data_IF_628137019308
#
_entry.id   IF_628137019308
#
_cell.length_a   1.000
_cell.length_b   1.000
_cell.length_c   1.000
_cell.angle_alpha   90.00
_cell.angle_beta   90.00
_cell.angle_gamma   90.00
#
_symmetry.space_group_name_H-M   'P 1'
#
loop_
_entity.id
_entity.type
_entity.pdbx_description
1 polymer ?
#
# COMPACT_ATOMS: atom_id res chain seq x y z
N UNK A 1 -45.77 7.14 1.24
CA UNK A 1 -44.55 7.84 0.90
C UNK A 1 -43.22 7.51 1.06
N UNK A 2 -42.45 6.90 -0.01
CA UNK A 2 -41.11 6.68 0.50
C UNK A 2 -40.66 7.28 1.34
N UNK A 3 -39.98 7.13 2.44
CA UNK A 3 -39.31 7.68 3.69
C UNK A 3 -37.54 8.12 3.26
N UNK A 4 -37.16 9.03 2.95
CA UNK A 4 -36.20 9.52 1.82
C UNK A 4 -35.07 9.02 2.84
N UNK A 5 -34.95 8.82 4.26
CA UNK A 5 -33.77 8.79 4.73
C UNK A 5 -33.66 6.96 4.44
N UNK A 6 -34.81 6.46 4.76
CA UNK A 6 -35.05 4.65 4.68
C UNK A 6 -33.81 4.63 3.15
N UNK A 7 -33.95 5.17 2.32
CA UNK A 7 -33.62 5.17 1.16
C UNK A 7 -32.21 5.48 1.21
N UNK A 8 -31.53 6.73 1.76
CA UNK A 8 -30.31 7.10 1.69
C UNK A 8 -29.63 5.49 2.84
N UNK A 9 -30.44 5.38 3.63
CA UNK A 9 -29.94 4.06 4.61
C UNK A 9 -29.26 2.76 3.79
N UNK A 10 -30.41 2.25 3.26
CA UNK A 10 -30.39 1.31 2.42
C UNK A 10 -28.97 1.13 0.85
N UNK A 11 -29.39 2.54 0.40
CA UNK A 11 -28.32 3.03 -0.11
C UNK A 11 -26.66 2.65 0.25
N UNK A 12 -26.63 3.30 1.39
CA UNK A 12 -25.14 3.45 2.32
C UNK A 12 -24.55 1.85 2.44
N UNK A 13 -25.75 1.18 3.31
CA UNK A 13 -25.63 -0.39 3.31
C UNK A 13 -25.32 -1.04 2.42
N UNK A 14 -26.11 -1.13 1.02
CA UNK A 14 -25.71 -1.54 -0.16
C UNK A 14 -24.09 -1.22 -0.77
N UNK A 15 -23.62 0.01 -0.62
CA UNK A 15 -22.38 0.43 -0.94
C UNK A 15 -21.43 -0.19 -0.22
N UNK A 16 -21.04 -0.29 1.13
CA UNK A 16 -20.24 -1.11 2.38
C UNK A 16 -20.56 -2.01 1.99
N UNK A 17 -21.60 -3.15 2.08
CA UNK A 17 -21.34 -4.20 1.39
C UNK A 17 -20.70 -4.67 0.15
N UNK A 18 -21.14 -4.06 -0.91
CA UNK A 18 -20.25 -4.14 -2.34
C UNK A 18 -18.72 -3.45 -2.09
N UNK A 19 -18.73 -2.23 -1.48
CA UNK A 19 -17.02 -2.27 -1.02
C UNK A 19 -16.31 -3.08 -0.58
N UNK A 20 -16.99 -4.00 0.20
CA UNK A 20 -16.11 -4.99 1.51
C UNK A 20 -16.38 -6.36 0.47
N UNK A 21 -16.68 -6.74 0.24
CA UNK A 21 -16.91 -8.00 -0.40
C UNK A 21 -15.81 -9.07 -1.49
N UNK A 22 -15.47 -9.76 -0.98
CA UNK A 22 -14.15 -9.91 -1.15
C UNK A 22 -14.18 -11.00 -2.72
N UNK A 23 -15.39 -11.04 -3.16
CA UNK A 23 -16.00 -11.50 -4.52
C UNK A 23 -16.51 -10.78 -5.54
N UNK A 24 -15.86 -9.79 -5.37
CA UNK A 24 -16.27 -8.71 -6.23
C UNK A 24 -15.03 -8.35 -6.85
N UNK A 25 -14.15 -8.98 -7.96
CA UNK A 25 -12.92 -8.62 -8.15
C UNK A 25 -13.32 -7.33 -9.26
N UNK A 26 -13.00 -6.26 -8.92
CA UNK A 26 -13.17 -4.66 -9.81
C UNK A 26 -13.99 -4.28 -9.53
N UNK A 27 -14.49 -3.75 -8.62
CA UNK A 27 -14.91 -2.06 -8.25
C UNK A 27 -13.57 -1.68 -8.04
N UNK A 28 -12.99 -1.64 -9.12
CA UNK A 28 -12.12 -0.47 -9.76
C UNK A 28 -12.64 0.61 -9.24
N UNK A 29 -13.04 1.07 -8.33
CA UNK A 29 -13.80 2.37 -8.14
C UNK A 29 -13.14 3.39 -9.61
N UNK A 30 -13.93 3.94 -10.11
CA UNK A 30 -13.73 5.03 -10.91
C UNK A 30 -14.03 6.60 -10.14
N UNK A 31 -13.01 6.25 -8.45
CA UNK A 31 -12.96 7.76 -7.97
C UNK A 31 -11.68 8.74 -7.95
N UNK A 32 -12.22 9.99 -8.59
CA UNK A 32 -10.71 10.48 -8.82
C UNK A 32 -9.67 10.69 -7.37
N UNK A 33 -10.67 9.95 -5.76
CA UNK A 33 -10.14 10.40 -4.52
C UNK A 33 -9.54 9.48 -3.92
N UNK A 34 -9.22 7.92 -4.38
CA UNK A 34 -8.62 7.16 -4.01
C UNK A 34 -6.93 6.82 -4.57
N UNK A 35 -7.38 7.37 -5.77
CA UNK A 35 -5.46 7.66 -6.67
C UNK A 35 -4.76 8.36 -5.81
N UNK A 36 -5.60 9.79 -5.15
CA UNK A 36 -4.71 10.39 -4.13
C UNK A 36 -4.19 9.84 -3.87
N UNK A 37 -4.60 8.65 -2.24
CA UNK A 37 -3.80 8.03 -1.36
C UNK A 37 -1.69 7.82 -2.11
N UNK A 38 -2.28 7.30 -3.00
CA UNK A 38 -1.85 6.16 -4.04
C UNK A 38 -0.62 6.99 -4.56
N UNK A 39 -1.10 7.97 -4.85
CA UNK A 39 0.13 9.40 -5.63
C UNK A 39 0.60 10.23 -4.44
N UNK A 40 -0.03 10.73 -3.70
CA UNK A 40 0.63 10.69 -2.41
C UNK A 40 1.78 10.16 -1.91
N UNK A 41 1.72 8.83 -1.49
CA UNK A 41 2.39 8.17 -1.32
C UNK A 41 3.63 8.05 -2.27
N UNK A 42 3.16 7.60 -3.17
CA UNK A 42 4.36 7.46 -4.57
C UNK A 42 5.47 8.47 -4.46
N UNK A 43 4.79 10.27 -4.53
CA UNK A 43 5.28 11.41 -4.62
C UNK A 43 5.91 11.63 -3.43
N UNK A 44 6.03 10.88 -2.02
CA UNK A 44 6.84 11.05 -0.58
C UNK A 44 7.97 9.76 -0.35
N UNK A 45 7.70 8.97 -0.91
CA UNK A 45 8.56 7.26 -1.37
C UNK A 45 9.64 7.76 -2.23
N UNK A 46 9.31 8.69 -3.25
CA UNK A 46 10.54 9.17 -3.99
C UNK A 46 12.01 9.79 -3.71
N UNK A 47 12.93 9.58 -4.14
CA UNK A 47 14.18 10.25 -3.52
C UNK A 47 13.87 11.38 -4.47
N UNK A 48 14.58 12.23 -4.25
CA UNK A 48 14.84 13.99 -4.51
C UNK A 48 14.97 14.12 -5.86
N UNK A 49 15.68 12.94 -6.64
CA UNK A 49 16.28 13.14 -7.67
C UNK A 49 15.47 12.44 -9.02
N UNK A 50 14.47 11.59 -8.25
CA UNK A 50 13.60 11.08 -8.85
C UNK A 50 12.04 12.04 -9.14
N UNK A 51 11.57 12.53 -7.45
CA UNK A 51 10.99 13.62 -7.59
C UNK A 51 11.02 14.82 -8.75
N UNK A 52 12.59 15.29 -8.84
CA UNK A 52 12.49 16.33 -10.05
C UNK A 52 12.21 15.90 -11.45
N UNK A 53 12.01 14.70 -11.77
CA UNK A 53 12.07 14.16 -12.83
C UNK A 53 10.17 13.93 -13.59
N UNK A 54 10.07 12.66 -12.17
CA UNK A 54 8.81 12.29 -12.28
C UNK A 54 7.48 13.22 -11.63
N UNK A 55 8.09 13.77 -10.64
CA UNK A 55 7.15 14.62 -9.05
C UNK A 55 6.12 15.35 -10.22
N UNK A 56 6.60 16.25 -11.22
CA UNK A 56 5.71 17.15 -12.02
C UNK A 56 4.15 16.82 -12.64
N UNK A 57 4.49 15.34 -13.35
CA UNK A 57 3.56 14.37 -13.80
C UNK A 57 2.75 13.99 -12.46
N UNK A 58 3.26 13.45 -11.44
CA UNK A 58 2.44 13.02 -10.32
C UNK A 58 1.58 13.96 -9.75
N UNK A 59 1.90 15.31 -9.35
CA UNK A 59 1.20 16.53 -9.20
C UNK A 59 0.35 16.50 -10.15
N UNK A 60 0.59 16.75 -11.28
CA UNK A 60 -0.48 17.08 -12.47
C UNK A 60 -1.30 16.03 -12.61
N UNK A 61 -1.31 15.11 -12.06
CA UNK A 61 -2.14 13.30 -12.20
C UNK A 61 -3.17 13.64 -10.72
N UNK A 62 -2.23 14.09 -9.63
CA UNK A 62 -3.17 14.52 -8.52
C UNK A 62 -4.41 15.61 -8.87
N UNK A 63 -3.61 16.80 -9.15
CA UNK A 63 -4.60 17.85 -10.04
C UNK A 63 -5.94 17.30 -11.00
N UNK A 64 -6.08 16.61 -11.63
CA UNK A 64 -6.68 16.09 -12.62
C UNK A 64 -7.82 15.15 -11.56
N UNK A 65 -7.01 14.45 -10.75
CA UNK A 65 -7.98 13.60 -9.96
C UNK A 65 -8.76 14.66 -8.78
N UNK A 66 -8.62 15.75 -8.83
CA UNK A 66 -8.86 17.01 -7.73
C UNK A 66 -10.17 17.59 -8.49
N UNK A 67 -9.64 17.54 -9.67
CA UNK A 67 -10.97 18.18 -9.98
C UNK A 67 -12.01 17.58 -10.77
N UNK A 68 -11.80 15.99 -10.70
CA UNK A 68 -13.12 15.45 -10.77
C UNK A 68 -13.67 15.09 -9.81
N UNK A 69 -13.07 15.76 -8.32
CA UNK A 69 -13.82 15.41 -6.81
C UNK A 69 -15.11 16.05 -6.57
N UNK A 70 -15.58 15.91 -6.49
CA UNK A 70 -16.87 16.81 -5.93
C UNK A 70 -17.29 17.50 -4.43
N UNK A 71 -16.23 16.66 -3.46
CA UNK A 71 -16.29 17.38 -2.32
C UNK A 71 -15.54 18.65 -2.52
N UNK A 72 -15.12 19.04 -3.46
CA UNK A 72 -14.76 20.50 -3.51
C UNK A 72 -15.91 21.40 -3.39
N UNK A 73 -16.92 21.29 -4.52
CA UNK A 73 -18.37 22.02 -5.07
C UNK A 73 -19.23 22.05 -3.76
N UNK A 74 -19.14 20.73 -2.74
CA UNK A 74 -20.28 20.57 -1.97
C UNK A 74 -20.14 21.25 -0.79
N UNK A 75 -18.80 21.85 -0.33
CA UNK A 75 -18.70 22.53 0.95
C UNK A 75 -19.24 23.57 0.29
N UNK A 76 -18.69 24.79 -0.81
CA UNK A 76 -19.50 25.71 -1.23
C UNK A 76 -20.60 25.69 -1.21
N UNK A 77 -21.64 25.05 -1.47
CA UNK A 77 -22.86 24.45 -1.72
C UNK A 77 -23.64 24.45 -0.36
N UNK A 78 -23.02 24.35 0.75
CA UNK A 78 -23.04 24.27 2.10
C UNK A 78 -23.68 22.98 2.81
N UNK A 79 -23.12 22.23 1.95
CA UNK A 79 -24.00 20.31 2.70
C UNK A 79 -22.72 20.01 3.48
N UNK A 80 -21.66 20.36 3.65
CA UNK A 80 -20.38 19.84 4.37
C UNK A 80 -20.41 20.40 5.72
N UNK A 81 -20.45 19.75 6.92
CA UNK A 81 -21.36 20.00 8.29
C UNK A 81 -19.73 19.71 9.19
N UNK A 82 -18.77 18.43 8.95
CA UNK A 82 -17.91 18.53 9.87
C UNK A 82 -16.47 19.16 9.41
N UNK A 83 -16.07 19.80 10.60
CA UNK A 83 -14.74 20.83 10.47
C UNK A 83 -13.33 20.31 9.60
N UNK A 84 -13.35 18.89 9.37
CA UNK A 84 -12.41 18.08 9.45
C UNK A 84 -12.27 17.96 8.26
N UNK A 85 -13.62 17.58 7.63
CA UNK A 85 -14.07 17.44 5.88
C UNK A 85 -14.05 18.46 5.30
N UNK A 86 -14.24 19.81 5.46
CA UNK A 86 -14.12 21.11 5.27
C UNK A 86 -12.33 21.55 5.06
N UNK A 87 -11.92 20.77 5.82
CA UNK A 87 -10.80 21.55 5.64
C UNK A 87 -9.58 20.74 4.79
N UNK A 88 -9.67 19.29 5.31
CA UNK A 88 -9.89 18.27 3.82
C UNK A 88 -9.94 19.38 2.45
N UNK A 89 -11.37 19.48 2.00
CA UNK A 89 -11.70 20.50 0.62
C UNK A 89 -11.04 21.50 0.40
N UNK A 90 -10.55 22.26 1.47
CA UNK A 90 -9.68 23.39 1.23
C UNK A 90 -8.60 22.77 0.87
N UNK A 91 -7.77 22.03 1.47
CA UNK A 91 -6.23 21.31 1.11
C UNK A 91 -6.50 20.41 -0.45
N UNK A 92 -7.60 20.13 -0.57
CA UNK A 92 -7.80 19.67 -2.37
C UNK A 92 -8.01 21.04 -3.04
N UNK A 93 -8.77 21.68 -2.74
CA UNK A 93 -8.33 23.17 -3.58
C UNK A 93 -7.04 23.87 -3.47
N UNK A 94 -6.52 23.89 -2.45
CA UNK A 94 -4.97 24.63 -2.61
C UNK A 94 -4.11 23.78 -3.62
N UNK A 95 -4.17 22.39 -3.49
CA UNK A 95 -3.33 21.25 -4.39
C UNK A 95 -3.86 21.61 -5.86
N UNK A 96 -5.00 21.47 -6.36
CA UNK A 96 -5.53 21.69 -7.73
C UNK A 96 -5.29 23.30 -8.04
N UNK A 97 -4.99 24.36 -7.48
CA UNK A 97 -4.48 25.70 -7.76
C UNK A 97 -3.24 25.74 -7.82
N UNK A 98 -2.52 25.00 -6.52
CA UNK A 98 -0.86 25.57 -6.32
C UNK A 98 0.15 24.20 -6.34
N UNK A 99 -0.39 23.57 -5.88
CA UNK A 99 0.02 22.33 -6.33
C UNK A 99 1.57 21.77 -5.57
N UNK A 100 1.90 22.64 -4.62
CA UNK A 100 3.02 22.81 -4.14
C UNK A 100 3.48 21.38 -3.39
N UNK A 101 4.45 21.22 -2.85
CA UNK A 101 5.18 19.80 -1.97
C UNK A 101 4.92 19.85 -0.74
N UNK A 102 4.51 21.60 -0.05
CA UNK A 102 3.93 21.34 1.59
C UNK A 102 2.30 21.28 1.00
N UNK A 103 1.47 21.12 0.24
CA UNK A 103 -0.22 21.56 -0.12
C UNK A 103 -0.31 19.77 -0.07
N UNK A 104 0.64 19.00 -0.43
CA UNK A 104 0.82 17.19 -0.89
C UNK A 104 0.82 16.60 0.07
N UNK A 105 1.59 17.45 1.12
CA UNK A 105 2.11 17.15 2.29
C UNK A 105 1.06 17.31 3.28
N UNK A 106 0.28 18.05 3.30
CA UNK A 106 -0.97 18.40 4.28
C UNK A 106 -2.03 17.23 3.65
N UNK A 107 -1.95 17.21 2.53
CA UNK A 107 -3.15 15.99 1.76
C UNK A 107 -2.25 14.88 2.40
N UNK A 108 -1.98 14.59 2.04
CA UNK A 108 -0.96 13.09 2.39
C UNK A 108 -1.61 12.86 4.13
N UNK A 109 -0.99 13.95 4.70
CA UNK A 109 -1.15 13.59 6.11
C UNK A 109 -2.37 13.88 6.82
N UNK A 110 -3.84 14.40 5.99
CA UNK A 110 -4.94 14.44 6.12
C UNK A 110 -5.82 13.30 6.40
N UNK A 111 -5.37 12.48 5.05
CA UNK A 111 -5.82 11.34 4.33
C UNK A 111 -5.21 9.95 5.47
N UNK A 112 -4.61 10.25 6.12
CA UNK A 112 -4.12 9.55 7.30
C UNK A 112 -4.73 9.90 8.53
N UNK A 113 -5.24 11.16 8.68
CA UNK A 113 -5.50 11.34 10.05
C UNK A 113 -6.90 10.89 10.46
N UNK A 114 -6.60 10.47 11.66
CA UNK A 114 -8.04 9.62 12.93
C UNK A 114 -9.11 10.46 12.74
N UNK A 115 -9.00 12.06 13.06
CA UNK A 115 -9.64 13.40 12.99
C UNK A 115 -10.45 13.14 11.79
N UNK A 116 -9.57 13.09 10.80
CA UNK A 116 -10.37 13.39 9.60
C UNK A 116 -11.13 12.30 9.36
N UNK A 117 -10.96 10.60 9.73
CA UNK A 117 -11.78 9.77 9.72
C UNK A 117 -13.21 10.49 10.35
N UNK A 118 -12.69 10.35 11.40
CA UNK A 118 -13.93 10.66 12.19
C UNK A 118 -14.79 11.77 11.62
N UNK A 119 -14.46 12.70 11.12
CA UNK A 119 -15.04 13.79 10.46
C UNK A 119 -15.99 13.42 9.29
N UNK A 120 -15.60 12.19 8.93
CA UNK A 120 -16.43 11.59 7.91
C UNK A 120 -17.57 10.49 8.18
N UNK A 121 -17.45 9.71 9.35
CA UNK A 121 -18.68 9.19 9.81
C UNK A 121 -19.45 10.08 10.34
N UNK A 122 -19.19 11.60 11.16
CA UNK A 122 -19.93 12.74 11.52
C UNK A 122 -20.69 13.19 10.30
N UNK A 123 -20.19 13.55 9.34
CA UNK A 123 -20.88 13.82 8.06
C UNK A 123 -21.69 13.24 6.94
N UNK A 124 -21.20 11.76 7.04
CA UNK A 124 -22.74 10.69 7.14
C UNK A 124 -23.60 10.80 7.82
N UNK A 125 -23.32 10.27 9.28
CA UNK A 125 -24.69 10.16 9.87
C UNK A 125 -25.41 11.50 9.80
N UNK A 126 -24.75 12.76 9.73
CA UNK A 126 -25.67 13.69 9.77
C UNK A 126 -26.13 13.99 8.14
N UNK A 127 -26.11 13.71 6.99
CA UNK A 127 -26.83 13.30 6.03
C UNK A 127 -28.36 12.57 5.76
N UNK A 128 -27.49 11.36 6.68
CA UNK A 128 -28.63 10.11 6.95
C UNK A 128 -30.02 11.00 7.80
N UNK A 129 -29.99 11.67 8.61
CA UNK A 129 -31.04 12.51 9.93
C UNK A 129 -32.05 13.74 8.44
N UNK A 130 -31.16 14.06 7.28
CA UNK A 130 -31.95 15.43 7.62
C UNK A 130 -31.88 14.79 5.96
N UNK A 131 -33.32 15.23 5.69
CA UNK A 131 -34.47 15.77 5.00
C UNK A 131 -34.18 16.31 4.21
N UNK A 132 -33.88 17.55 3.79
CA UNK A 132 -34.12 18.58 3.42
C UNK A 132 -32.60 18.66 2.15
N UNK A 133 -31.69 17.46 1.97
CA UNK A 133 -30.52 17.65 0.94
C UNK A 133 -31.07 16.65 -0.18
N UNK A 134 -31.05 17.49 -1.18
CA UNK A 134 -30.98 16.29 -2.35
C UNK A 134 -30.32 15.07 -2.26
N UNK A 135 -31.32 13.92 -2.80
CA UNK A 135 -30.69 12.65 -2.90
C UNK A 135 -29.87 12.58 -3.85
N UNK A 136 -29.68 13.04 -5.01
CA UNK A 136 -28.61 12.67 -5.73
C UNK A 136 -27.41 13.03 -5.44
N UNK A 137 -27.30 14.53 -4.97
CA UNK A 137 -26.22 14.88 -4.44
C UNK A 137 -25.87 14.12 -3.24
N UNK A 138 -26.67 13.97 -2.29
CA UNK A 138 -26.08 13.26 -0.92
C UNK A 138 -25.26 11.67 -1.75
N UNK A 139 -26.15 10.75 -2.45
CA UNK A 139 -25.51 9.41 -3.07
C UNK A 139 -23.76 9.85 -3.58
N UNK A 140 -23.80 10.91 -4.33
CA UNK A 140 -22.29 10.72 -4.63
C UNK A 140 -21.36 11.52 -3.46
N UNK A 141 -21.60 11.96 -2.99
CA UNK A 141 -20.95 12.71 -1.71
C UNK A 141 -20.69 11.24 -0.92
N UNK A 142 -21.87 10.60 -0.51
CA UNK A 142 -22.13 9.02 -0.05
C UNK A 142 -20.67 8.18 -0.77
N UNK A 143 -20.74 8.19 -1.64
CA UNK A 143 -19.58 7.36 -2.83
C UNK A 143 -18.13 7.89 -2.69
N UNK A 144 -17.67 8.78 -2.56
CA UNK A 144 -16.30 9.56 -2.14
C UNK A 144 -16.45 9.33 -0.88
N UNK A 145 -16.92 9.28 -0.20
CA UNK A 145 -16.55 9.77 1.75
C UNK A 145 -16.71 8.21 1.89
N UNK A 146 -17.25 7.24 1.99
CA UNK A 146 -17.69 5.59 1.81
C UNK A 146 -15.95 5.17 1.56
N UNK A 147 -15.74 5.15 0.40
CA UNK A 147 -14.47 4.93 -0.03
C UNK A 147 -13.35 5.46 0.91
N UNK A 148 -12.77 6.29 1.26
CA UNK A 148 -12.06 7.19 2.04
C UNK A 148 -12.00 6.56 3.14
N UNK A 149 -13.76 6.04 3.81
CA UNK A 149 -13.43 5.11 4.92
C UNK A 149 -12.89 3.91 4.47
N UNK A 150 -13.20 3.44 3.94
CA UNK A 150 -12.66 1.58 3.50
C UNK A 150 -11.26 2.35 3.42
N UNK A 151 -10.42 2.48 2.66
CA UNK A 151 -9.40 2.80 2.05
C UNK A 151 -8.35 3.11 3.93
N UNK A 152 -9.26 4.07 4.19
CA UNK A 152 -8.41 4.11 5.90
C UNK A 152 -8.22 3.02 5.82
N UNK A 153 -9.03 2.20 6.58
CA UNK A 153 -9.23 0.92 7.04
C UNK A 153 -8.71 -0.04 6.80
N UNK A 154 -8.42 -0.35 5.37
CA UNK A 154 -7.35 -0.77 5.05
C UNK A 154 -5.87 -0.47 5.39
N UNK A 155 -5.46 0.61 4.99
CA UNK A 155 -4.28 1.08 5.39
C UNK A 155 -4.06 0.77 6.82
N UNK A 156 -5.17 0.68 7.83
CA UNK A 156 -5.17 0.22 9.14
C UNK A 156 -4.78 -0.96 9.16
N UNK A 157 -5.14 -1.71 7.75
CA UNK A 157 -4.72 -3.20 8.05
C UNK A 157 -6.49 -4.18 8.26
N UNK A 158 -7.73 -3.35 8.56
CA UNK A 158 -8.52 -4.42 8.25
C UNK A 158 -8.71 -5.01 6.68
N UNK A 159 -9.23 -6.27 7.13
CA UNK A 159 -9.34 -7.45 5.91
C UNK A 159 -10.35 -6.86 5.05
N UNK A 160 -11.23 -6.97 4.13
CA UNK A 160 -12.41 -6.50 3.59
C UNK A 160 -13.28 -7.83 4.10
N UNK A 161 -12.86 -9.33 4.11
CA UNK A 161 -13.47 -10.22 4.22
C UNK A 161 -14.08 -10.15 6.22
N UNK A 162 -13.63 -10.05 6.89
CA UNK A 162 -13.79 -9.50 8.39
C UNK A 162 -14.68 -8.32 8.23
N UNK A 163 -14.42 -7.11 7.61
CA UNK A 163 -16.06 -6.16 7.55
C UNK A 163 -16.76 -6.53 7.15
N UNK A 164 -16.31 -7.51 5.73
CA UNK A 164 -18.31 -8.32 5.33
C UNK A 164 -18.95 -9.04 6.19
N UNK A 165 -18.11 -9.79 6.62
CA UNK A 165 -18.57 -10.80 7.49
C UNK A 165 -19.48 -9.85 8.38
N UNK A 166 -18.71 -9.04 9.28
CA UNK A 166 -19.37 -8.49 10.18
C UNK A 166 -20.68 -7.28 10.23
N UNK A 167 -20.59 -6.62 8.49
CA UNK A 167 -21.29 -6.01 8.17
C UNK A 167 -22.92 -6.43 7.68
N UNK A 168 -22.44 -7.65 7.24
CA UNK A 168 -23.89 -8.40 6.94
C UNK A 168 -24.28 -9.01 8.23
N UNK A 169 -23.83 -9.51 8.93
CA UNK A 169 -24.21 -10.00 10.51
C UNK A 169 -25.31 -8.39 11.05
N UNK A 170 -24.30 -7.79 10.91
CA UNK A 170 -25.04 -5.74 11.33
C UNK A 170 -26.69 -6.14 10.82
N UNK A 171 -26.13 -5.90 9.46
CA UNK A 171 -27.50 -6.03 8.25
C UNK A 171 -28.55 -7.09 8.78
N UNK A 172 -28.49 -8.12 8.72
CA UNK A 172 -29.44 -9.26 8.77
C UNK A 172 -30.65 -9.36 10.56
N UNK A 173 -29.50 -8.34 11.18
CA UNK A 173 -30.33 -8.51 12.51
C UNK A 173 -30.72 -7.35 12.86
N UNK A 174 -31.07 -6.59 11.49
CA UNK A 174 -31.61 -5.21 11.79
C UNK A 174 -32.65 -5.06 10.04
N UNK A 175 -32.87 -6.20 9.33
CA UNK A 175 -33.30 -6.37 8.22
C UNK A 175 -34.87 -5.47 8.33
N UNK A 176 -35.56 -5.13 9.44
CA UNK A 176 -36.99 -4.17 9.11
C UNK A 176 -36.45 -2.64 9.95
N UNK A 177 -35.09 -2.37 10.02
CA UNK A 177 -34.47 -1.11 10.19
C UNK A 177 -33.43 -0.64 9.60
N UNK A 178 -33.18 -0.37 7.91
CA UNK A 178 -32.25 -0.04 7.49
C UNK A 178 -31.53 1.48 8.17
N UNK A 179 -32.30 2.22 8.71
CA UNK A 179 -31.52 3.23 9.24
C UNK A 179 -30.63 2.74 10.84
N UNK A 180 -30.98 1.44 11.38
CA UNK A 180 -30.33 1.35 12.67
C UNK A 180 -29.50 0.33 12.69
N UNK A 181 -29.23 -0.07 11.16
CA UNK A 181 -28.16 -0.89 10.94
C UNK A 181 -27.46 0.24 10.05
N UNK A 182 -27.52 1.25 9.58
CA UNK A 182 -26.49 2.03 8.86
C UNK A 182 -25.83 3.13 10.31
N UNK A 183 -26.67 3.20 10.86
CA UNK A 183 -25.92 3.50 12.47
C UNK A 183 -25.12 2.89 13.16
N UNK A 184 -25.49 1.40 12.77
CA UNK A 184 -24.68 0.57 13.58
C UNK A 184 -23.50 0.05 12.84
N UNK A 185 -23.45 0.02 11.87
CA UNK A 185 -22.56 -0.23 10.81
C UNK A 185 -21.25 1.39 10.91
N UNK A 186 -21.88 2.26 10.77
CA UNK A 186 -20.87 3.38 10.86
C UNK A 186 -20.05 3.60 12.26
N UNK A 187 -21.02 3.20 13.36
CA UNK A 187 -20.80 2.91 15.08
C UNK A 187 -19.41 2.07 15.07
N UNK A 188 -19.46 0.90 13.89
CA UNK A 188 -18.65 -0.09 14.54
C UNK A 188 -17.61 0.60 13.43
N UNK A 189 -17.61 0.40 12.18
CA UNK A 189 -16.40 1.46 11.57
C UNK A 189 -15.39 2.74 12.52
N UNK A 190 -16.56 3.79 13.30
CA UNK A 190 -15.70 4.52 14.14
C UNK A 190 -15.03 3.52 14.94
N UNK A 191 -15.60 2.59 15.74
CA UNK A 191 -15.05 2.27 17.05
C UNK A 191 -13.50 1.32 16.62
N UNK A 192 -13.67 0.26 15.35
CA UNK A 192 -12.50 -0.15 14.71
C UNK A 192 -11.37 0.83 13.89
N UNK A 193 -11.41 2.32 13.56
CA UNK A 193 -10.99 2.92 12.56
C UNK A 193 -10.13 3.87 13.75
N UNK A 194 -10.31 3.98 15.06
CA UNK A 194 -10.32 4.62 16.12
C UNK A 194 -9.39 3.68 17.57
N UNK A 195 -9.68 2.92 17.64
CA UNK A 195 -8.93 1.71 18.70
C UNK A 195 -7.27 1.82 18.13
N UNK A 196 -6.66 2.12 19.38
CA UNK A 196 -4.95 2.17 19.33
C UNK A 196 -4.73 0.92 19.46
N UNK A 197 -3.20 0.68 18.28
CA UNK A 197 -3.13 -0.66 17.92
C UNK A 197 -2.29 -1.14 19.35
N UNK A 198 -1.79 -0.42 20.05
CA UNK A 198 -1.14 -1.07 21.62
C UNK A 198 -2.69 -1.52 22.22
N UNK A 199 -3.55 -1.59 22.12
CA UNK A 199 -5.04 -2.01 22.85
C UNK A 199 -5.92 -3.38 22.11
N UNK A 200 -4.76 -3.61 21.10
CA UNK A 200 -5.67 -4.86 20.37
C UNK A 200 -4.44 -6.24 20.93
N UNK A 201 -4.91 -7.46 20.51
CA UNK A 201 -4.05 -8.61 20.76
C UNK A 201 -2.91 -8.87 20.15
N UNK A 202 -1.91 -9.05 21.36
CA UNK A 202 -0.17 -9.11 20.82
C UNK A 202 0.27 -10.88 20.54
N UNK A 203 0.26 -10.80 18.97
CA UNK A 203 1.02 -11.90 18.64
C UNK A 203 1.93 -11.80 18.92
N UNK A 204 3.36 -12.75 19.04
CA UNK A 204 4.58 -12.62 19.26
C UNK A 204 5.52 -13.21 18.20
N UNK A 205 6.19 -12.63 17.21
CA UNK A 205 6.85 -13.17 15.83
C UNK A 205 8.55 -12.90 16.43
N UNK A 206 8.93 -14.61 15.61
CA UNK A 206 10.09 -14.61 15.49
C UNK A 206 10.70 -14.99 14.45
N UNK A 207 11.51 -14.38 13.56
CA UNK A 207 12.75 -14.77 12.33
C UNK A 207 14.15 -14.92 12.82
N UNK A 208 14.32 -16.68 12.51
CA UNK A 208 15.57 -17.15 12.51
C UNK A 208 16.44 -17.43 11.09
N UNK A 209 17.34 -16.65 11.25
CA UNK A 209 18.03 -16.59 9.91
C UNK A 209 19.58 -17.54 10.19
N UNK A 210 20.00 -18.63 9.40
CA UNK A 210 21.33 -19.56 9.91
C UNK A 210 22.44 -19.05 9.36
N UNK A 211 23.14 -18.35 9.37
CA UNK A 211 24.49 -18.20 9.19
C UNK A 211 25.37 -19.26 8.70
N UNK A 212 25.21 -19.89 7.97
CA UNK A 212 25.62 -20.97 6.98
C UNK A 212 27.73 -19.94 6.66
N UNK A 213 28.71 -20.79 6.94
CA UNK A 213 29.57 -20.09 6.07
C UNK A 213 29.44 -20.09 4.72
N UNK A 214 28.72 -20.87 4.24
CA UNK A 214 28.74 -21.05 2.47
C UNK A 214 27.48 -19.71 1.84
N UNK A 215 27.18 -19.21 2.55
CA UNK A 215 26.39 -17.90 2.09
C UNK A 215 26.86 -16.63 2.34
N UNK A 216 27.57 -16.63 0.57
CA UNK A 216 28.42 -15.56 0.39
C UNK A 216 27.57 -13.91 0.50
N UNK A 217 26.07 -13.61 0.55
CA UNK A 217 25.39 -13.05 0.62
C UNK A 217 24.42 -12.56 2.15
N UNK A 218 25.06 -13.16 3.02
CA UNK A 218 24.35 -12.78 4.64
C UNK A 218 23.82 -11.47 4.81
N UNK A 219 25.00 -10.83 4.23
CA UNK A 219 24.55 -9.27 4.38
C UNK A 219 23.61 -8.29 4.20
N UNK A 220 22.81 -9.17 2.75
CA UNK A 220 22.24 -8.84 1.76
C UNK A 220 20.72 -8.85 2.47
N UNK A 221 20.70 -10.33 2.61
CA UNK A 221 19.40 -11.24 3.39
C UNK A 221 19.46 -10.46 4.96
N UNK A 222 20.29 -10.02 5.14
CA UNK A 222 20.17 -8.76 6.42
C UNK A 222 19.79 -7.72 6.24
N UNK A 223 20.02 -7.17 5.18
CA UNK A 223 19.43 -5.84 4.70
C UNK A 223 18.26 -5.81 3.96
N UNK A 224 17.62 -7.06 3.34
CA UNK A 224 16.29 -6.94 3.02
C UNK A 224 15.13 -7.27 4.16
N UNK A 225 15.77 -7.47 5.29
CA UNK A 225 14.81 -8.57 6.46
C UNK A 225 14.40 -6.93 7.36
N UNK A 226 15.16 -6.29 7.37
CA UNK A 226 15.85 -4.59 8.24
C UNK A 226 14.77 -3.73 7.30
N UNK A 227 14.90 -3.59 5.85
CA UNK A 227 13.94 -2.92 5.37
C UNK A 227 12.47 -3.46 5.39
N UNK A 228 12.13 -4.46 5.19
CA UNK A 228 11.11 -4.94 5.32
C UNK A 228 10.66 -4.67 6.90
N UNK A 229 11.25 -4.93 7.55
CA UNK A 229 10.94 -5.09 9.47
C UNK A 229 10.44 -3.38 9.39
N UNK A 230 11.31 -2.70 9.01
CA UNK A 230 11.34 -1.07 8.62
C UNK A 230 9.93 -0.68 8.38
N UNK A 231 10.00 -1.12 7.19
CA UNK A 231 8.26 -0.33 6.52
C UNK A 231 7.32 -1.04 7.13
N UNK A 232 7.07 -2.57 7.39
CA UNK A 232 6.19 -2.48 8.18
C UNK A 232 5.99 -1.60 9.73
N UNK A 233 7.05 -1.49 10.52
CA UNK A 233 7.46 -0.35 11.77
C UNK A 233 6.77 0.82 11.40
N UNK A 234 7.38 1.33 10.30
CA UNK A 234 6.99 2.89 9.74
C UNK A 234 5.18 2.98 9.11
N UNK A 235 4.11 1.59 8.65
CA UNK A 235 3.29 1.41 8.78
C UNK A 235 2.41 1.10 9.78
N UNK A 236 3.22 0.80 11.05
CA UNK A 236 2.29 0.96 12.15
C UNK A 236 2.26 -0.50 12.64
N UNK A 237 2.49 -1.57 11.30
CA UNK A 237 2.12 -3.31 11.22
C UNK A 237 2.38 -3.93 12.16
N UNK A 238 3.53 -3.44 12.82
CA UNK A 238 4.41 -4.46 14.31
C UNK A 238 5.50 -3.19 14.84
N UNK A 239 5.35 -3.88 16.15
CA UNK A 239 6.26 -3.05 16.85
C UNK A 239 7.82 -3.05 16.33
N UNK A 240 8.60 -2.01 17.40
CA UNK A 240 9.70 -2.17 16.88
C UNK A 240 10.59 -3.51 17.03
N UNK A 241 11.36 -3.55 16.28
CA UNK A 241 12.27 -5.30 16.39
C UNK A 241 12.71 -5.09 16.99
N UNK A 242 13.92 -6.31 17.52
CA UNK A 242 14.75 -6.51 18.39
C UNK A 242 15.68 -7.39 17.49
N UNK A 243 16.62 -7.23 17.36
CA UNK A 243 18.02 -7.99 16.81
C UNK A 243 18.44 -8.42 17.52
N UNK A 244 19.01 -9.74 17.72
CA UNK A 244 20.02 -10.62 18.49
C UNK A 244 20.59 -11.64 17.53
N UNK A 245 22.30 -11.28 17.68
CA UNK A 245 23.07 -11.70 16.86
C UNK A 245 24.32 -12.98 17.41
N UNK A 246 23.95 -13.93 16.95
CA UNK A 246 24.54 -15.45 17.67
C UNK A 246 25.97 -16.06 16.87
N UNK A 247 26.46 -16.79 16.65
CA UNK A 247 28.07 -17.15 16.01
C UNK A 247 26.91 -17.45 14.57
N UNK A 248 25.82 -18.54 15.15
CA UNK A 248 25.45 -19.57 14.36
C UNK A 248 24.04 -18.78 13.60
N UNK A 249 23.20 -18.05 14.42
CA UNK A 249 21.81 -17.51 13.72
C UNK A 249 21.62 -16.01 14.06
N UNK A 250 21.16 -15.26 13.09
CA UNK A 250 20.63 -13.84 13.97
C UNK A 250 19.31 -14.34 13.65
N UNK A 251 18.60 -13.54 15.04
CA UNK A 251 16.87 -13.80 15.31
C UNK A 251 16.79 -12.21 15.12
N UNK A 252 15.03 -12.18 14.52
CA UNK A 252 14.22 -11.17 14.91
C UNK A 252 13.13 -11.37 15.42
N UNK A 253 12.89 -10.47 16.33
CA UNK A 253 12.00 -10.51 17.86
C UNK A 253 11.04 -9.20 17.32
N UNK A 254 9.66 -9.01 17.21
CA UNK A 254 8.90 -8.69 17.04
C UNK A 254 7.08 -8.60 17.45
N UNK A 255 6.26 -7.95 17.86
CA UNK A 255 4.91 -7.98 18.21
C UNK A 255 4.44 -7.17 16.89
N UNK A 256 3.20 -8.30 16.35
CA UNK A 256 2.15 -7.92 15.63
C UNK A 256 0.78 -8.02 16.76
N UNK A 257 0.42 -6.61 15.85
CA UNK A 257 -1.26 -6.33 17.01
C UNK A 257 -1.74 -7.12 16.01
N UNK A 258 -2.94 -7.87 16.33
CA UNK A 258 -3.38 -8.62 15.92
C UNK A 258 -5.26 -7.88 15.60
N UNK A 259 -5.18 -7.30 14.56
CA UNK A 259 -6.39 -6.14 13.77
C UNK A 259 -7.48 -7.13 13.48
N UNK A 260 -7.07 -8.68 12.65
CA UNK A 260 -7.95 -9.19 13.21
C UNK A 260 -7.67 -10.80 12.29
N UNK A 261 -7.95 -11.70 12.29
CA UNK A 261 -7.52 -13.18 11.95
C UNK A 261 -6.37 -13.21 10.92
N UNK A 262 -7.44 -12.45 9.85
CA UNK A 262 -6.85 -12.39 8.19
C UNK A 262 -5.90 -11.54 8.16
N UNK A 263 -5.64 -10.47 8.80
CA UNK A 263 -4.13 -9.51 8.80
C UNK A 263 -3.08 -10.17 9.38
N UNK A 264 -2.70 -10.77 10.32
CA UNK A 264 -1.76 -11.77 10.76
C UNK A 264 -1.56 -12.22 9.50
N UNK A 265 -2.04 -13.32 9.13
CA UNK A 265 -1.59 -14.44 8.31
C UNK A 265 -1.21 -13.79 6.69
N UNK A 266 -1.82 -12.41 6.67
CA UNK A 266 -1.70 -11.83 5.27
C UNK A 266 -0.43 -10.75 5.24
N UNK A 267 -0.28 -10.47 6.26
CA UNK A 267 1.07 -9.41 7.07
C UNK A 267 2.49 -10.71 6.74
N UNK A 268 2.22 -11.87 7.74
CA UNK A 268 3.05 -12.53 7.63
C UNK A 268 3.37 -13.42 6.28
N UNK A 269 2.32 -13.82 5.23
CA UNK A 269 2.21 -14.58 4.09
C UNK A 269 2.73 -13.57 3.26
N UNK A 270 2.72 -11.89 3.15
CA UNK A 270 3.53 -10.99 1.79
C UNK A 270 5.32 -10.98 2.47
N UNK A 271 5.08 -11.26 3.56
CA UNK A 271 6.76 -11.56 4.07
C UNK A 271 7.52 -12.71 3.24
N UNK A 272 6.82 -13.86 4.12
CA UNK A 272 7.60 -14.83 3.42
C UNK A 272 7.07 -15.42 1.96
N UNK A 273 6.70 -14.49 1.32
CA UNK A 273 6.13 -14.37 -0.32
C UNK A 273 7.55 -13.80 -1.09
N UNK A 274 7.65 -12.43 -0.21
CA UNK A 274 8.67 -11.21 -0.98
C UNK A 274 10.28 -12.08 -0.51
N UNK A 275 10.15 -13.05 0.64
CA UNK A 275 11.38 -13.70 0.59
C UNK A 275 11.94 -15.09 -0.10
N UNK A 276 10.47 -15.79 -0.71
CA UNK A 276 10.56 -16.47 -1.52
C UNK A 276 10.96 -16.61 -3.09
N UNK A 277 10.62 -15.23 -3.16
CA UNK A 277 10.59 -14.51 -4.56
C UNK A 277 12.29 -14.43 -4.57
N UNK A 278 12.46 -13.65 -3.67
CA UNK A 278 14.23 -13.23 -3.40
C UNK A 278 15.09 -14.86 -3.57
N UNK A 279 14.55 -15.63 -2.40
CA UNK A 279 15.39 -17.07 -2.66
C UNK A 279 15.46 -17.32 -4.17
N UNK A 280 13.90 -17.45 -5.08
CA UNK A 280 14.25 -18.33 -6.30
C UNK A 280 14.79 -17.30 -6.92
N UNK A 281 15.17 -16.24 -7.27
CA UNK A 281 15.75 -15.14 -7.94
C UNK A 281 17.38 -15.58 -7.82
N UNK A 282 17.83 -15.67 -6.46
CA UNK A 282 19.17 -15.73 -6.29
C UNK A 282 19.57 -17.20 -5.85
N UNK A 283 18.53 -18.42 -6.99
CA UNK A 283 18.94 -19.82 -6.60
C UNK A 283 19.58 -19.95 -5.05
N UNK A 284 19.30 -19.63 -4.08
CA UNK A 284 19.69 -20.23 -2.55
C UNK A 284 18.86 -21.48 -2.64
N UNK A 285 20.06 -22.04 -2.27
CA UNK A 285 20.18 -24.04 -2.22
C UNK A 285 18.96 -24.30 -1.26
N UNK A 286 19.46 -23.44 0.24
CA UNK A 286 18.98 -23.65 0.94
C UNK A 286 17.90 -22.42 1.74
N UNK A 287 17.10 -23.54 2.70
CA UNK A 287 16.36 -22.25 3.25
C UNK A 287 16.81 -21.82 4.37
N UNK A 288 17.18 -20.53 4.34
CA UNK A 288 17.81 -19.99 5.63
C UNK A 288 17.27 -19.05 6.09
N UNK A 289 15.62 -18.52 6.24
CA UNK A 289 15.15 -18.40 6.96
C UNK A 289 13.66 -19.28 7.48
N UNK A 290 13.65 -18.87 8.64
CA UNK A 290 12.70 -19.69 9.27
C UNK A 290 11.70 -18.34 9.76
N UNK A 291 10.47 -18.62 9.94
CA UNK A 291 9.40 -17.52 11.00
C UNK A 291 8.45 -18.30 11.63
N UNK A 292 8.34 -17.55 12.69
CA UNK A 292 7.48 -18.05 13.67
C UNK A 292 6.77 -17.76 14.39
N UNK A 293 5.18 -18.15 14.25
CA UNK A 293 4.35 -16.99 15.12
C UNK A 293 4.07 -18.26 16.34
N UNK A 294 3.80 -16.96 17.87
CA UNK A 294 3.65 -17.84 19.20
C UNK A 294 4.46 -19.08 19.04
N UNK A 295 5.74 -18.89 18.86
CA UNK A 295 6.52 -20.20 18.96
C UNK A 295 6.14 -21.28 18.01
N UNK A 296 4.92 -21.50 16.90
CA UNK A 296 4.82 -21.95 16.14
C UNK A 296 5.48 -21.84 14.40
N UNK A 297 6.19 -22.53 13.70
CA UNK A 297 6.31 -22.36 12.30
C UNK A 297 5.23 -21.52 11.64
N UNK A 298 5.66 -20.58 11.28
CA UNK A 298 4.63 -19.89 9.96
C UNK A 298 4.67 -20.45 8.88
N UNK A 299 3.32 -21.15 8.07
CA UNK A 299 3.54 -21.62 6.78
C UNK A 299 2.48 -20.93 5.88
N UNK A 300 2.71 -20.50 4.70
CA UNK A 300 1.94 -19.96 4.11
C UNK A 300 1.13 -20.79 3.03
N UNK A 301 0.11 -20.62 3.32
CA UNK A 301 -1.34 -21.34 2.86
C UNK A 301 -1.10 -21.21 1.02
N UNK A 302 -1.03 -22.29 0.20
CA UNK A 302 -1.19 -22.16 -0.96
C UNK A 302 -0.38 -20.87 -1.85
N UNK A 303 1.05 -21.02 -1.82
CA UNK A 303 2.01 -20.26 -2.52
C UNK A 303 1.89 -21.11 -4.13
N UNK A 304 1.08 -20.15 -4.86
CA UNK A 304 1.46 -21.02 -6.18
C UNK A 304 2.46 -20.65 -6.57
N UNK A 305 3.28 -21.53 -7.32
CA UNK A 305 4.25 -21.07 -8.18
C UNK A 305 3.98 -20.25 -9.46
N UNK A 306 3.87 -18.99 -9.09
CA UNK A 306 3.63 -18.26 -10.00
C UNK A 306 4.84 -17.89 -11.22
N UNK A 307 5.12 -18.87 -12.26
CA UNK A 307 5.89 -18.26 -13.35
C UNK A 307 7.54 -18.08 -12.73
N UNK A 308 8.52 -18.90 -13.27
CA UNK A 308 9.95 -18.74 -13.44
C UNK A 308 9.90 -17.08 -14.32
N UNK A 309 10.35 -16.41 -13.23
CA UNK A 309 10.68 -14.64 -14.03
C UNK A 309 12.25 -14.95 -13.85
N UNK A 310 12.70 -14.99 -15.28
CA UNK A 310 14.23 -16.02 -15.70
C UNK A 310 14.84 -14.60 -15.88
N UNK A 311 15.33 -13.23 -15.13
CA UNK A 311 15.87 -12.75 -15.63
C UNK A 311 17.83 -13.09 -15.49
N UNK A 312 17.96 -13.94 -16.88
CA UNK A 312 19.30 -14.72 -16.52
C UNK A 312 20.77 -14.13 -16.60
N UNK A 313 20.80 -12.67 -16.92
CA UNK A 313 21.68 -12.21 -17.06
C UNK A 313 22.00 -10.84 -15.61
N UNK A 314 20.51 -10.78 -15.15
CA UNK A 314 21.46 -9.91 -13.92
C UNK A 314 21.36 -11.02 -13.25
N UNK A 315 21.11 -12.51 -12.60
CA UNK A 315 21.30 -13.18 -11.50
C UNK A 315 22.99 -13.75 -11.84
N UNK A 316 23.51 -13.54 -12.31
CA UNK A 316 25.28 -13.63 -13.32
C UNK A 316 26.02 -12.33 -12.10
N UNK A 317 25.91 -11.38 -12.70
CA UNK A 317 26.08 -9.97 -11.78
C UNK A 317 25.86 -10.16 -10.46
N UNK A 318 24.77 -10.32 -9.79
CA UNK A 318 24.22 -10.59 -8.51
C UNK A 318 24.74 -11.82 -7.85
N UNK A 319 25.25 -12.91 -8.21
CA UNK A 319 25.98 -13.86 -8.03
C UNK A 319 27.10 -14.14 -7.66
N UNK A 320 27.75 -12.96 -8.71
CA UNK A 320 28.99 -12.86 -8.76
C UNK A 320 29.69 -12.08 -8.14
N UNK A 321 28.74 -10.58 -7.60
CA UNK A 321 28.86 -9.46 -7.02
C UNK A 321 29.44 -9.83 -5.30
N UNK A 322 29.99 -9.90 -4.81
CA UNK A 322 30.42 -9.49 -3.21
C UNK A 322 29.70 -8.35 -3.15
N UNK A 323 28.70 -8.23 -2.34
CA UNK A 323 27.84 -6.89 -1.95
C UNK A 323 28.19 -6.75 -0.41
N UNK A 324 29.42 -7.43 0.11
CA UNK A 324 29.93 -7.42 1.79
C UNK A 324 31.01 -5.76 1.27
N UNK A 325 31.24 -5.34 0.21
CA UNK A 325 32.14 -4.22 -0.51
C UNK A 325 31.26 -2.92 -0.76
N UNK A 326 29.63 -2.87 -0.33
CA UNK A 326 28.41 -2.10 -1.26
C UNK A 326 28.23 -1.28 0.17
N UNK A 327 28.16 -0.15 0.25
CA UNK A 327 26.84 0.68 0.87
C UNK A 327 25.88 0.30 0.96
N UNK A 328 25.40 0.62 2.02
CA UNK A 328 24.16 0.48 2.53
C UNK A 328 23.22 0.68 1.60
N UNK A 329 23.03 2.25 0.89
CA UNK A 329 22.40 2.66 0.17
C UNK A 329 22.09 1.98 -1.45
N UNK A 330 23.32 0.89 -1.61
CA UNK A 330 23.88 0.69 -3.21
C UNK A 330 22.78 -0.63 -2.84
N UNK A 331 22.63 -1.48 -1.77
CA UNK A 331 21.75 -2.19 -1.48
C UNK A 331 20.52 -1.94 -1.33
N UNK A 332 20.00 -0.53 -1.04
CA UNK A 332 18.64 -0.25 -1.22
C UNK A 332 18.09 0.25 -2.54
N UNK A 333 19.07 0.67 -3.31
CA UNK A 333 18.91 0.76 -4.83
C UNK A 333 18.73 -0.82 -5.41
N UNK A 334 19.69 -1.47 -4.86
CA UNK A 334 19.13 -3.07 -6.10
C UNK A 334 18.53 -3.36 -5.34
N UNK A 335 17.89 -3.64 -4.34
CA UNK A 335 16.41 -4.14 -4.05
C UNK A 335 15.40 -3.75 -4.66
N UNK A 336 15.76 -2.18 -4.87
CA UNK A 336 14.51 -1.33 -5.65
C UNK A 336 14.14 -1.69 -6.94
N UNK A 337 15.64 -1.80 -7.77
CA UNK A 337 15.52 -2.23 -9.01
C UNK A 337 15.42 -3.75 -9.39
N UNK A 338 15.41 -4.81 -8.09
CA UNK A 338 14.83 -6.27 -8.70
C UNK A 338 13.25 -6.02 -8.11
N UNK A 339 12.63 -4.95 -7.14
CA UNK A 339 11.15 -4.72 -7.34
C UNK A 339 10.97 -3.78 -8.51
N UNK A 340 11.44 -3.41 -9.49
CA UNK A 340 11.12 -2.42 -10.32
C UNK A 340 11.12 -3.28 -12.01
N UNK A 341 12.19 -4.18 -11.70
CA UNK A 341 12.12 -5.19 -12.47
C UNK A 341 10.78 -6.07 -13.03
N UNK A 342 10.47 -6.03 -11.95
CA UNK A 342 8.73 -6.69 -11.87
C UNK A 342 7.57 -6.19 -12.57
N UNK A 343 7.77 -4.67 -12.76
CA UNK A 343 6.98 -3.88 -13.23
C UNK A 343 6.94 -3.73 -14.70
N UNK A 344 7.88 -3.88 -15.59
CA UNK A 344 7.57 -3.87 -16.95
C UNK A 344 6.82 -5.23 -17.75
N UNK A 345 6.54 -6.65 -16.92
CA UNK A 345 6.05 -7.72 -17.36
C UNK A 345 4.45 -7.22 -16.85
N UNK A 346 4.43 -6.29 -15.78
CA UNK A 346 2.99 -6.12 -15.75
C UNK A 346 2.07 -4.71 -15.98
N UNK A 347 3.46 -4.04 -17.10
CA UNK A 347 2.19 -3.11 -17.64
C UNK A 347 2.66 -3.12 -19.26
N UNK A 348 1.35 -2.74 -19.85
CA UNK A 348 1.39 -2.34 -21.16
C UNK A 348 1.82 -1.60 -21.83
N UNK A 349 2.20 -0.39 -21.51
CA UNK A 349 3.00 0.81 -21.58
C UNK A 349 4.41 0.33 -21.81
N UNK A 350 5.14 -0.14 -22.86
CA UNK A 350 6.39 -0.13 -23.42
C UNK A 350 7.40 1.23 -23.20
N UNK A 351 6.65 2.33 -23.20
CA UNK A 351 7.37 3.51 -22.69
C UNK A 351 7.80 3.95 -21.72
N UNK A 352 6.77 3.60 -20.40
CA UNK A 352 6.91 3.49 -19.25
C UNK A 352 8.08 2.82 -18.88
N UNK A 353 7.95 1.14 -19.12
CA UNK A 353 8.82 0.15 -18.81
C UNK A 353 10.04 0.62 -19.15
N UNK A 354 10.23 1.07 -20.77
CA UNK A 354 11.48 1.88 -21.17
C UNK A 354 12.07 2.56 -20.60
N UNK A 355 11.65 3.67 -20.09
CA UNK A 355 11.82 4.76 -18.89
C UNK A 355 12.62 4.53 -18.13
N UNK A 356 11.56 3.22 -17.21
CA UNK A 356 12.49 2.43 -15.64
C UNK A 356 13.10 1.72 -15.97
N UNK A 357 13.96 1.05 -17.04
CA UNK A 357 15.03 1.20 -17.03
C UNK A 357 16.20 1.37 -17.86
N UNK A 358 15.82 2.29 -18.42
CA UNK A 358 16.84 3.51 -18.38
C UNK A 358 17.10 4.05 -17.41
N UNK A 359 16.35 4.39 -16.21
CA UNK A 359 16.54 5.22 -15.35
C UNK A 359 17.55 4.10 -14.26
N UNK A 360 17.22 2.83 -14.40
CA UNK A 360 18.12 2.21 -13.38
C UNK A 360 19.48 1.96 -14.42
N UNK A 361 19.44 2.00 -15.70
CA UNK A 361 20.89 2.22 -16.02
C UNK A 361 21.74 3.38 -15.90
N UNK A 362 20.93 4.56 -16.24
CA UNK A 362 21.58 5.56 -15.75
C UNK A 362 22.17 5.74 -14.28
N UNK A 363 21.17 5.28 -13.29
CA UNK A 363 21.69 5.39 -11.90
C UNK A 363 22.96 4.24 -11.86
N UNK A 364 22.73 3.33 -12.30
CA UNK A 364 24.05 2.26 -12.40
C UNK A 364 25.46 2.82 -13.11
N UNK A 365 25.33 4.19 -13.85
CA UNK A 365 26.76 4.21 -15.16
C UNK A 365 26.74 5.50 -14.10
N UNK A 366 26.44 5.83 -13.45
CA UNK A 366 26.87 6.83 -12.61
C UNK A 366 27.76 6.63 -11.37
N UNK A 367 27.78 5.88 -10.67
CA UNK A 367 28.85 5.09 -9.92
C UNK A 367 30.38 4.18 -10.81
N UNK A 368 30.23 3.81 -11.63
CA UNK A 368 31.09 3.18 -12.17
C UNK A 368 32.05 4.16 -12.58
N UNK A 369 33.24 4.22 -11.63
CA UNK A 369 34.59 5.26 -12.00
C UNK A 369 35.28 4.59 -12.97
N UNK A 370 35.32 3.34 -13.71
CA UNK A 370 36.23 2.65 -14.17
C UNK A 370 35.22 1.96 -15.75
N UNK A 371 35.92 2.65 -16.84
CA UNK A 371 35.37 2.28 -18.65
C UNK A 371 34.95 1.00 -18.82
N UNK A 372 35.73 -0.16 -18.17
CA UNK A 372 35.46 -1.41 -18.45
C UNK A 372 34.15 -2.15 -17.45
N UNK A 373 33.52 -1.10 -16.91
CA UNK A 373 31.97 -1.49 -16.10
C UNK A 373 30.87 -1.23 -17.13
N UNK A 374 31.27 0.39 -17.45
CA UNK A 374 30.59 0.66 -18.43
C UNK A 374 30.10 -0.48 -19.25
N UNK A 375 31.01 -0.68 -20.61
CA UNK A 375 31.58 -1.64 -21.93
C UNK A 375 30.67 -2.74 -21.35
N UNK A 376 30.48 -3.46 -19.97
CA UNK A 376 29.48 -4.56 -19.73
C UNK A 376 28.34 -4.07 -19.63
N UNK A 377 27.56 -3.05 -18.94
CA UNK A 377 26.67 -2.86 -18.64
C UNK A 377 25.64 -2.49 -20.29
N UNK A 378 26.49 -1.66 -21.25
CA UNK A 378 25.89 -1.22 -22.25
C UNK A 378 26.17 -3.01 -23.46
N UNK A 379 27.13 -3.73 -23.27
CA UNK A 379 27.11 -5.38 -23.97
C UNK A 379 25.36 -5.85 -23.63
N UNK A 380 25.32 -5.85 -22.04
CA UNK A 380 24.10 -6.77 -21.82
C UNK A 380 22.72 -5.99 -21.78
N UNK A 381 22.76 -4.46 -21.31
CA UNK A 381 21.17 -4.07 -21.72
C UNK A 381 20.70 -3.37 -22.89
N UNK A 382 21.41 -2.99 -23.62
CA UNK A 382 21.52 -2.50 -24.75
C UNK A 382 20.62 -3.65 -25.80
N UNK A 383 20.61 -5.17 -25.43
CA UNK A 383 20.38 -5.71 -26.77
C UNK A 383 19.22 -6.03 -26.05
N UNK A 384 18.42 -5.97 -24.83
CA UNK A 384 17.14 -5.71 -24.28
C UNK A 384 16.18 -4.70 -24.46
N UNK A 385 16.81 -3.21 -25.14
CA UNK A 385 16.13 -2.27 -25.41
C UNK A 385 15.83 -2.69 -26.68
N UNK A 386 16.50 -3.06 -27.79
CA UNK A 386 16.49 -3.62 -29.23
C UNK A 386 15.24 -4.37 -29.19
N UNK A 387 14.97 -5.78 -28.27
CA UNK A 387 14.00 -6.52 -28.41
C UNK A 387 12.59 -5.83 -28.24
N UNK A 388 12.96 -4.99 -27.60
CA UNK A 388 10.73 -4.27 -27.55
C UNK A 388 11.10 -3.13 -28.70
N UNK A 389 11.88 -2.96 -29.58
CA UNK A 389 11.55 -2.62 -30.68
C UNK A 389 11.44 -3.08 -32.13
N UNK A 390 12.01 -4.43 -31.26
CA UNK A 390 11.84 -5.12 -33.06
C UNK A 390 10.71 -5.86 -33.01
N UNK A 391 9.08 -5.28 -33.03
CA UNK A 391 7.93 -5.50 -33.79
C UNK A 391 7.20 -4.46 -34.20
N UNK A 392 7.67 -3.36 -35.34
CA UNK A 392 6.94 -3.49 -36.62
C UNK A 392 6.37 -4.74 -37.50
#
# INVERSE_FOLDING_TARGET
>A
MTNVNTIKCAYIINQIINSTNPHIKGVGFHFPLLGLHELTRQYFSLPNEIKFLAGPQIVESIKNHISKSKITSYVNDGIIIDKNIKEFSVNLSFIKEIGSELSLQRLHNTLYSEDFFKGIIRTLKKLLKDENYDLKMCYKLFDELLLLLIEYLFIRGHSKESLYAKFNNITSQNQKNSYDAAIKILDHLMTIGTKPLSSMEKLDVKIIINKQKSFSNYRFLHSFIERHLTDLFKENRISKYVKSDTYFNTEYHFIIYKIDKEYVDKTLTKFLEAYNLLKHRFDFPENHLILYLENKVFTVPNLKEDSKIKVKYFERFLLECNFIDLSDMMNLEILKALEWTSFPEKTTDKKYAFMSLWSIMEFLLIDSVDDNKIDTICKNFIPYMSRNYSAT
#
